data_IF_567642378894
#
_entry.id   IF_567642378894
#
_cell.length_a   1.000
_cell.length_b   1.000
_cell.length_c   1.000
_cell.angle_alpha   90.00
_cell.angle_beta   90.00
_cell.angle_gamma   90.00
#
_symmetry.space_group_name_H-M   'P 1'
#
loop_
_entity.id
_entity.type
_entity.pdbx_description
1 polymer ?
#
# COMPACT_ATOMS: atom_id res chain seq x y z
N UNK A 1 2.69 -8.77 29.66
CA UNK A 1 2.40 -7.65 29.32
C UNK A 1 3.99 -7.49 28.62
N UNK A 2 4.43 -8.21 27.59
CA UNK A 2 5.61 -7.18 26.42
C UNK A 2 5.21 -5.45 26.83
N UNK A 3 6.19 -4.63 26.77
CA UNK A 3 5.73 -3.03 26.29
C UNK A 3 6.51 -3.49 25.00
N UNK A 4 5.80 -2.48 23.78
CA UNK A 4 6.33 -2.54 22.07
C UNK A 4 7.52 -1.82 22.86
N UNK A 5 8.50 -1.94 22.34
CA UNK A 5 9.57 -1.42 22.54
C UNK A 5 9.65 -0.15 21.74
N UNK A 6 10.44 0.70 22.10
CA UNK A 6 10.23 2.04 21.18
C UNK A 6 10.78 1.73 19.55
N UNK A 7 12.04 1.11 19.38
CA UNK A 7 12.17 0.62 18.30
C UNK A 7 10.87 0.02 17.13
N UNK A 8 9.77 -0.81 17.58
CA UNK A 8 8.85 -1.47 17.24
C UNK A 8 7.91 -0.35 17.07
N UNK A 9 7.32 0.61 17.56
CA UNK A 9 6.99 1.45 17.61
C UNK A 9 7.41 2.52 16.20
N UNK A 10 8.65 2.72 16.02
CA UNK A 10 9.09 3.55 15.09
C UNK A 10 9.38 2.56 13.68
N UNK A 11 9.34 1.05 13.77
CA UNK A 11 8.89 0.36 12.64
C UNK A 11 7.55 0.64 12.26
N UNK A 12 6.20 0.70 13.34
CA UNK A 12 5.39 1.10 12.77
C UNK A 12 4.67 1.89 12.36
N UNK A 13 5.53 3.07 12.62
CA UNK A 13 5.19 4.43 12.03
C UNK A 13 5.83 4.41 10.70
N UNK A 14 7.16 3.59 10.28
CA UNK A 14 7.63 4.34 9.00
C UNK A 14 6.32 3.19 8.09
N UNK A 15 5.82 2.26 8.81
CA UNK A 15 5.25 1.54 7.78
C UNK A 15 3.52 2.24 7.74
N UNK A 16 3.02 2.70 8.48
CA UNK A 16 2.43 3.33 8.37
C UNK A 16 2.56 4.48 7.44
N UNK A 17 3.10 5.09 7.29
CA UNK A 17 3.85 6.18 6.50
C UNK A 17 4.06 5.56 4.66
N UNK A 18 4.75 4.59 4.38
CA UNK A 18 4.61 3.73 3.62
C UNK A 18 3.39 3.54 3.14
N UNK A 19 2.07 3.49 3.79
CA UNK A 19 0.83 2.96 3.41
C UNK A 19 0.01 4.28 3.08
N UNK A 20 0.53 5.45 3.77
CA UNK A 20 -0.37 6.80 3.16
C UNK A 20 0.12 7.25 1.85
N UNK A 21 1.45 6.60 1.58
CA UNK A 21 2.41 7.16 -0.26
C UNK A 21 1.51 6.04 -0.74
N UNK A 22 1.18 4.76 -0.68
CA UNK A 22 0.57 4.13 -1.40
C UNK A 22 -0.55 4.36 -1.97
N UNK A 23 -1.36 4.88 -0.97
CA UNK A 23 -3.06 5.22 -1.11
C UNK A 23 -2.65 6.15 -1.58
N UNK A 24 -2.19 7.34 -1.79
CA UNK A 24 -2.09 8.62 -2.48
C UNK A 24 -2.08 7.56 -3.91
N UNK A 25 -1.01 7.71 -3.98
CA UNK A 25 -0.29 6.95 -5.64
C UNK A 25 -1.42 6.00 -6.70
N UNK A 26 -2.17 5.36 -5.39
CA UNK A 26 -3.40 4.56 -6.15
C UNK A 26 -4.44 5.43 -6.63
N UNK A 27 -4.75 6.35 -5.50
CA UNK A 27 -5.71 8.04 -5.70
C UNK A 27 -5.67 8.34 -7.12
N UNK A 28 -4.24 8.87 -7.07
CA UNK A 28 -3.42 9.36 -8.56
C UNK A 28 -4.03 8.47 -9.95
N UNK A 29 -3.80 7.05 -9.42
CA UNK A 29 -3.97 5.85 -10.84
C UNK A 29 -5.21 5.87 -11.10
N UNK A 30 -6.24 5.98 -10.00
CA UNK A 30 -8.05 5.45 -10.04
C UNK A 30 -8.59 7.06 -10.98
N UNK A 31 -7.95 8.37 -10.28
CA UNK A 31 -8.36 9.17 -10.91
C UNK A 31 -7.85 9.46 -12.62
N UNK A 32 -6.83 8.86 -13.17
CA UNK A 32 -6.26 8.52 -14.12
C UNK A 32 -7.36 7.98 -15.17
N UNK A 33 -7.52 6.82 -14.96
CA UNK A 33 -8.42 6.02 -14.98
C UNK A 33 -9.71 6.79 -15.29
N UNK A 34 -10.35 6.87 -14.57
CA UNK A 34 -11.45 7.83 -14.65
C UNK A 34 -11.50 9.02 -15.92
N UNK A 35 -10.41 9.66 -15.61
CA UNK A 35 -10.16 10.71 -17.03
C UNK A 35 -10.24 9.91 -18.88
N UNK A 36 -9.59 8.72 -18.45
CA UNK A 36 -9.46 8.11 -19.50
C UNK A 36 -10.84 7.82 -20.02
N UNK A 37 -11.53 6.86 -19.07
CA UNK A 37 -12.65 6.64 -19.28
C UNK A 37 -13.92 8.01 -19.73
N UNK A 38 -13.77 9.22 -18.97
CA UNK A 38 -14.82 10.23 -19.50
C UNK A 38 -14.53 10.79 -20.57
N UNK A 39 -13.03 10.75 -21.02
CA UNK A 39 -12.76 11.53 -22.80
C UNK A 39 -12.51 10.53 -23.92
N UNK A 40 -13.29 9.02 -23.25
CA UNK A 40 -13.06 7.95 -24.72
C UNK A 40 -11.78 7.33 -25.28
N UNK A 41 -10.89 8.11 -24.03
CA UNK A 41 -9.19 7.91 -24.62
C UNK A 41 -9.30 6.11 -24.29
N UNK A 42 -8.39 5.86 -24.95
CA UNK A 42 -8.11 4.34 -24.61
C UNK A 42 -6.86 4.52 -23.34
N UNK A 43 -6.93 3.20 -22.81
CA UNK A 43 -6.27 3.69 -21.30
C UNK A 43 -4.84 3.07 -21.85
N UNK A 44 -3.87 4.49 -21.71
CA UNK A 44 -2.67 4.24 -21.92
C UNK A 44 -1.80 2.82 -21.41
N UNK A 45 -1.31 2.08 -22.39
CA UNK A 45 -0.68 0.77 -21.98
C UNK A 45 0.37 0.82 -20.74
N UNK A 46 1.01 2.36 -20.31
CA UNK A 46 1.59 2.80 -19.26
C UNK A 46 1.28 2.82 -18.45
N UNK A 47 -0.76 3.38 -18.19
CA UNK A 47 -1.18 3.39 -16.92
C UNK A 47 -1.77 1.91 -16.47
N UNK A 48 -1.92 1.10 -17.37
CA UNK A 48 -2.40 -0.20 -17.37
C UNK A 48 -0.87 -1.18 -16.16
N UNK A 49 0.43 -0.22 -16.98
CA UNK A 49 1.55 -1.38 -16.46
C UNK A 49 1.73 -0.13 -14.78
N UNK A 50 1.51 0.71 -14.55
CA UNK A 50 1.79 1.34 -13.15
C UNK A 50 0.56 1.05 -12.12
N UNK A 51 -0.52 0.91 -12.86
CA UNK A 51 -1.69 -0.16 -11.99
C UNK A 51 -0.96 -1.21 -11.65
N UNK A 52 -0.73 -2.31 -12.25
CA UNK A 52 0.24 -3.47 -12.05
C UNK A 52 0.97 -3.26 -11.02
N UNK A 53 1.81 -2.63 -10.87
CA UNK A 53 3.14 -1.90 -10.50
C UNK A 53 2.57 -1.90 -8.99
N UNK A 54 1.74 -0.97 -8.54
CA UNK A 54 1.04 -0.49 -7.73
C UNK A 54 0.61 -1.44 -7.19
N UNK A 55 -0.49 -2.38 -7.51
CA UNK A 55 -1.01 -3.72 -6.79
C UNK A 55 -0.02 -4.39 -6.41
N UNK A 56 0.83 -5.04 -6.88
CA UNK A 56 2.35 -6.11 -6.76
C UNK A 56 2.54 -5.06 -4.85
N UNK A 57 2.75 -3.90 -5.20
CA UNK A 57 3.54 -3.69 -4.47
C UNK A 57 2.72 -3.41 -2.54
N UNK A 58 1.33 -2.68 -3.22
CA UNK A 58 0.13 -2.76 -1.81
C UNK A 58 0.07 -4.14 -1.39
N UNK A 59 0.14 -5.26 -2.38
CA UNK A 59 0.01 -6.90 -1.94
C UNK A 59 1.20 -7.51 -0.97
N UNK A 60 2.10 -6.95 -1.29
CA UNK A 60 3.51 -7.56 -1.20
C UNK A 60 3.38 -6.32 0.55
N UNK A 61 3.19 -5.15 0.54
CA UNK A 61 2.88 -3.98 1.68
C UNK A 61 2.50 -4.88 2.92
N UNK A 62 1.02 -4.99 2.29
CA UNK A 62 -0.14 -5.85 2.84
C UNK A 62 0.37 -7.08 3.83
N UNK A 63 1.07 -7.83 2.82
CA UNK A 63 1.52 -9.39 3.36
C UNK A 63 2.73 -9.16 4.49
N UNK A 64 3.22 -8.28 3.98
CA UNK A 64 4.59 -8.37 5.15
C UNK A 64 4.12 -7.58 6.56
N UNK A 65 3.55 -6.32 6.28
CA UNK A 65 2.39 -6.31 7.84
C UNK A 65 1.78 -7.17 8.30
N UNK A 66 0.99 -7.91 7.56
CA UNK A 66 0.61 -9.32 8.08
C UNK A 66 1.39 -9.94 9.06
N UNK A 67 2.26 -10.15 8.52
CA UNK A 67 3.40 -10.94 9.35
C UNK A 67 4.47 -10.28 10.61
N UNK A 68 4.44 -9.10 10.58
CA UNK A 68 4.60 -8.21 11.26
C UNK A 68 3.54 -8.43 12.44
N UNK A 69 2.47 -8.03 12.31
CA UNK A 69 1.87 -8.01 13.11
C UNK A 69 1.05 -9.77 13.70
N UNK A 70 1.59 -10.44 13.09
CA UNK A 70 1.71 -11.96 13.71
C UNK A 70 2.28 -11.87 14.81
N UNK A 71 3.81 -11.85 14.39
CA UNK A 71 4.72 -11.66 15.79
C UNK A 71 4.30 -10.80 16.68
N UNK A 72 3.39 -10.05 16.62
CA UNK A 72 2.87 -9.32 17.89
C UNK A 72 2.03 -9.84 18.57
N UNK A 73 1.28 -11.20 17.95
CA UNK A 73 -0.09 -11.75 18.69
C UNK A 73 -0.07 -12.03 19.87
N UNK A 74 -0.82 -12.09 20.96
CA UNK A 74 -0.64 -12.17 22.02
C UNK A 74 -0.75 -13.60 22.35
N UNK A 75 -1.63 -14.36 21.62
CA UNK A 75 -2.09 -16.07 21.48
C UNK A 75 -1.30 -17.11 20.83
N UNK A 76 -0.63 -17.33 21.99
CA UNK A 76 0.26 -18.57 22.12
C UNK A 76 -0.35 -19.40 23.04
#
# INVERSE_FOLDING_TARGET
>A
METLNQADFNKFERLNDRFAEVAEALACVAHMVEVCDQSEAPMPYQLAQLLNVLSHYTAETGSNLGEHLGLFSPVQ
#
